data_IF_997937187967
#
_entry.id   IF_997937187967
#
_cell.length_a   1.000
_cell.length_b   1.000
_cell.length_c   1.000
_cell.angle_alpha   90.00
_cell.angle_beta   90.00
_cell.angle_gamma   90.00
#
_symmetry.space_group_name_H-M   'P 1'
#
loop_
_entity.id
_entity.type
_entity.pdbx_description
1 polymer ?
#
# COMPACT_ATOMS: atom_id res chain seq x y z
N UNK A 1 -58.77 -31.32 -33.70
CA UNK A 1 -58.82 -30.94 -32.28
C UNK A 1 -57.44 -30.20 -31.78
N UNK A 2 -57.64 -28.74 -32.07
CA UNK A 2 -56.16 -27.44 -31.90
C UNK A 2 -56.42 -27.38 -30.50
N UNK A 3 -55.60 -27.21 -30.02
CA UNK A 3 -55.12 -25.81 -29.05
C UNK A 3 -53.25 -24.97 -29.15
N UNK A 4 -53.73 -24.04 -29.48
CA UNK A 4 -52.81 -23.29 -29.93
C UNK A 4 -53.01 -22.86 -28.01
N UNK A 5 -51.63 -22.92 -27.19
CA UNK A 5 -51.30 -21.84 -26.36
C UNK A 5 -50.43 -20.55 -26.45
N UNK A 6 -50.98 -19.85 -26.64
CA UNK A 6 -49.53 -18.67 -26.94
C UNK A 6 -49.97 -18.12 -25.28
N UNK A 7 -49.05 -17.83 -24.21
CA UNK A 7 -49.15 -16.96 -23.26
C UNK A 7 -47.40 -16.87 -22.92
N UNK A 8 -47.19 -15.87 -22.76
CA UNK A 8 -46.57 -15.01 -21.76
C UNK A 8 -45.00 -15.30 -21.09
N UNK A 9 -44.37 -14.58 -21.18
CA UNK A 9 -43.78 -12.77 -21.76
C UNK A 9 -42.32 -12.30 -21.30
N UNK A 10 -41.87 -12.14 -22.49
CA UNK A 10 -40.61 -11.44 -22.87
C UNK A 10 -40.74 -9.92 -23.23
N UNK A 11 -40.86 -8.57 -22.38
CA UNK A 11 -41.36 -7.47 -22.67
C UNK A 11 -40.47 -6.70 -22.09
N UNK A 12 -39.53 -6.53 -23.45
CA UNK A 12 -38.49 -5.11 -23.29
C UNK A 12 -36.97 -5.71 -23.61
N UNK A 13 -36.10 -4.44 -24.48
CA UNK A 13 -34.79 -4.12 -24.30
C UNK A 13 -34.17 -3.75 -22.80
N UNK A 14 -35.26 -2.82 -21.66
CA UNK A 14 -34.22 -2.66 -20.45
C UNK A 14 -34.27 -4.10 -19.60
N UNK A 15 -35.02 -4.73 -19.67
CA UNK A 15 -34.24 -6.11 -18.76
C UNK A 15 -32.95 -6.58 -19.48
N UNK A 16 -32.22 -6.89 -20.61
CA UNK A 16 -30.52 -7.26 -20.48
C UNK A 16 -29.59 -6.11 -20.21
N UNK A 17 -30.07 -4.91 -19.89
CA UNK A 17 -29.39 -4.32 -19.44
C UNK A 17 -28.06 -4.39 -17.72
N UNK A 18 -29.32 -4.73 -17.32
CA UNK A 18 -28.61 -5.10 -15.73
C UNK A 18 -27.22 -6.86 -16.29
N UNK A 19 -28.28 -7.27 -16.86
CA UNK A 19 -27.71 -8.85 -17.27
C UNK A 19 -26.12 -8.94 -17.96
N UNK A 20 -26.49 -7.68 -19.11
CA UNK A 20 -25.43 -7.70 -19.86
C UNK A 20 -24.27 -6.63 -19.28
N UNK A 21 -24.33 -5.83 -18.14
CA UNK A 21 -23.04 -5.48 -17.93
C UNK A 21 -22.84 -6.20 -16.80
N UNK A 22 -23.80 -7.26 -16.07
CA UNK A 22 -22.66 -8.45 -15.41
C UNK A 22 -21.68 -9.73 -15.96
N UNK A 23 -22.68 -9.67 -17.60
CA UNK A 23 -21.55 -10.94 -18.41
C UNK A 23 -20.46 -9.84 -19.10
N UNK A 24 -20.59 -8.27 -19.59
CA UNK A 24 -19.43 -8.04 -20.04
C UNK A 24 -18.32 -7.35 -18.58
N UNK A 25 -18.91 -7.63 -17.55
CA UNK A 25 -17.79 -7.27 -16.81
C UNK A 25 -17.30 -9.23 -16.33
N UNK A 26 -18.20 -10.05 -16.81
CA UNK A 26 -17.53 -11.81 -16.91
C UNK A 26 -16.41 -11.61 -18.12
N UNK A 27 -16.66 -11.24 -19.05
CA UNK A 27 -16.16 -11.82 -20.17
C UNK A 27 -14.70 -11.47 -20.39
N UNK A 28 -14.24 -9.95 -19.90
CA UNK A 28 -13.04 -9.60 -19.71
C UNK A 28 -12.34 -9.39 -18.95
N UNK A 29 -12.56 -10.47 -17.90
CA UNK A 29 -11.36 -11.32 -16.67
C UNK A 29 -11.00 -10.10 -15.90
N UNK A 30 -12.03 -8.50 -16.00
CA UNK A 30 -11.58 -7.52 -15.51
C UNK A 30 -11.60 -7.66 -13.29
N UNK A 31 -10.83 -7.53 -12.70
CA UNK A 31 -11.06 -7.13 -11.30
C UNK A 31 -11.98 -6.21 -10.92
N UNK A 32 -12.44 -6.66 -9.66
CA UNK A 32 -13.41 -5.60 -9.50
C UNK A 32 -12.46 -4.44 -8.99
N UNK A 33 -13.24 -3.10 -9.74
CA UNK A 33 -12.58 -1.67 -9.16
C UNK A 33 -11.90 -1.34 -7.56
N UNK A 34 -12.89 -1.58 -6.85
CA UNK A 34 -12.83 -1.78 -5.43
C UNK A 34 -11.22 -2.36 -5.49
N UNK A 35 -10.32 -3.55 -6.24
CA UNK A 35 -9.68 -4.19 -5.81
C UNK A 35 -8.60 -3.31 -6.26
N UNK A 36 -8.39 -2.70 -7.28
CA UNK A 36 -7.66 -2.11 -8.20
C UNK A 36 -7.23 -1.13 -6.77
N UNK A 37 -8.54 -0.14 -6.72
CA UNK A 37 -8.34 1.21 -5.33
C UNK A 37 -7.89 0.38 -4.35
N UNK A 38 -7.45 -0.71 -4.19
CA UNK A 38 -7.21 -1.20 -2.49
C UNK A 38 -5.61 -1.27 -3.00
N UNK A 39 -5.31 -2.13 -3.89
CA UNK A 39 -4.35 -1.84 -4.12
C UNK A 39 -3.06 -0.58 -4.64
N UNK A 40 -3.89 -0.07 -5.21
CA UNK A 40 -3.49 1.96 -5.16
C UNK A 40 -3.31 2.55 -4.05
N UNK A 41 -4.19 1.95 -2.48
CA UNK A 41 -3.73 2.54 -1.13
C UNK A 41 -2.29 1.56 -1.16
N UNK A 42 -2.39 0.63 -0.94
CA UNK A 42 -1.09 -0.30 -0.81
C UNK A 42 0.23 0.08 -1.16
N UNK A 43 -0.01 0.62 -2.26
CA UNK A 43 1.31 0.84 -3.39
C UNK A 43 1.33 2.34 -2.35
N UNK A 44 0.37 3.03 -2.37
CA UNK A 44 0.87 4.53 -1.88
C UNK A 44 1.55 4.64 -0.37
N UNK A 45 0.37 3.68 -0.05
CA UNK A 45 1.40 4.00 1.89
C UNK A 45 2.23 3.03 2.20
N UNK A 46 2.86 1.93 1.22
CA UNK A 46 4.13 1.59 1.30
C UNK A 46 5.00 2.69 0.52
N UNK A 47 4.96 3.36 -0.45
CA UNK A 47 6.16 4.26 -1.11
C UNK A 47 6.06 5.53 -0.13
N UNK A 48 4.78 6.08 0.51
CA UNK A 48 4.72 7.32 1.35
C UNK A 48 5.78 6.86 2.41
N UNK A 49 5.04 6.07 3.10
CA UNK A 49 6.13 5.51 4.25
C UNK A 49 7.58 5.34 4.12
N UNK A 50 8.05 5.36 2.83
CA UNK A 50 9.49 4.70 2.18
C UNK A 50 10.22 6.12 2.48
N UNK A 51 9.56 6.97 1.74
CA UNK A 51 9.59 8.51 1.21
C UNK A 51 10.25 9.56 2.75
N UNK A 52 8.63 9.22 3.41
CA UNK A 52 8.69 10.09 4.86
C UNK A 52 9.76 9.18 5.68
N UNK A 53 10.22 7.82 6.14
CA UNK A 53 11.51 7.19 6.89
C UNK A 53 12.76 8.15 6.33
N UNK A 54 12.71 8.21 4.76
CA UNK A 54 13.96 8.76 4.35
C UNK A 54 14.13 10.43 4.78
N UNK A 55 13.25 10.86 4.49
CA UNK A 55 13.21 12.59 5.37
C UNK A 55 13.29 12.37 6.57
N UNK A 56 12.84 11.33 7.22
CA UNK A 56 13.02 11.92 8.90
C UNK A 56 14.83 11.41 9.05
N UNK A 57 15.43 10.49 8.40
CA UNK A 57 16.90 10.12 8.74
C UNK A 57 17.62 11.45 8.12
N UNK A 58 17.01 12.21 7.06
CA UNK A 58 18.15 13.26 6.48
C UNK A 58 17.94 14.31 7.52
N UNK A 59 16.09 14.79 8.04
CA UNK A 59 16.06 15.77 9.05
C UNK A 59 16.96 15.54 10.25
N UNK A 60 17.12 14.44 10.70
CA UNK A 60 18.07 13.63 11.82
C UNK A 60 19.28 13.92 11.86
N UNK A 61 19.60 13.70 10.73
CA UNK A 61 21.28 13.88 10.41
C UNK A 61 21.38 15.32 10.39
N UNK A 62 20.82 16.35 9.55
CA UNK A 62 21.00 17.91 9.66
C UNK A 62 20.73 18.18 11.10
N UNK A 63 20.11 17.85 11.49
CA UNK A 63 19.80 18.11 13.11
C UNK A 63 20.86 18.16 14.14
N UNK A 64 21.72 16.85 14.05
CA UNK A 64 22.63 16.54 14.92
C UNK A 64 24.19 17.35 14.36
N UNK A 65 23.76 17.69 13.24
CA UNK A 65 25.30 18.68 12.38
C UNK A 65 25.20 19.84 12.56
N UNK A 66 23.86 20.36 12.39
CA UNK A 66 24.13 22.00 12.53
C UNK A 66 24.85 22.55 13.74
N UNK A 67 26.04 23.51 13.59
CA UNK A 67 26.92 23.73 14.60
C UNK A 67 25.35 24.77 15.06
N UNK A 68 25.78 24.70 16.63
CA UNK A 68 25.46 26.33 17.91
C UNK A 68 24.36 25.80 18.05
N UNK A 69 23.37 24.70 17.77
CA UNK A 69 22.28 23.95 18.40
C UNK A 69 22.51 23.20 19.74
N UNK A 70 21.59 24.21 20.60
CA UNK A 70 22.43 23.39 22.37
C UNK A 70 21.80 22.26 22.61
N UNK A 71 22.42 21.37 23.17
CA UNK A 71 22.01 19.92 23.21
C UNK A 71 20.37 19.42 23.93
N UNK A 72 20.47 20.02 25.07
CA UNK A 72 19.43 20.31 25.20
C UNK A 72 17.86 20.40 24.51
N UNK A 73 18.31 21.56 23.53
CA UNK A 73 17.34 21.91 22.44
C UNK A 73 17.04 20.58 21.51
N UNK A 74 18.07 19.89 21.11
CA UNK A 74 18.49 18.77 20.15
C UNK A 74 17.51 17.69 21.28
N UNK A 75 17.68 17.76 22.20
CA UNK A 75 16.47 16.14 23.24
C UNK A 75 15.55 16.98 23.19
N UNK A 76 14.73 17.51 23.32
CA UNK A 76 13.30 17.67 22.60
C UNK A 76 13.01 17.68 21.75
N UNK A 77 14.00 17.93 20.57
CA UNK A 77 13.08 17.82 18.96
C UNK A 77 13.26 16.75 18.78
N UNK A 78 14.45 15.63 18.86
CA UNK A 78 14.34 14.02 19.17
C UNK A 78 13.25 13.70 19.36
N UNK A 79 12.61 14.14 20.87
CA UNK A 79 11.32 13.42 21.06
C UNK A 79 9.99 13.84 20.51
N UNK A 80 10.16 15.18 20.09
CA UNK A 80 9.13 15.22 19.42
C UNK A 80 9.05 14.63 17.69
N UNK A 81 9.93 14.34 17.30
CA UNK A 81 10.29 13.71 15.84
C UNK A 81 9.65 12.21 16.45
N UNK A 82 10.58 11.75 17.02
CA UNK A 82 10.01 10.14 17.06
C UNK A 82 8.58 9.92 17.40
N UNK A 83 8.25 10.47 18.25
CA UNK A 83 6.53 10.74 18.34
C UNK A 83 5.92 10.90 16.84
N UNK A 84 6.03 11.72 16.00
CA UNK A 84 5.50 12.17 14.84
C UNK A 84 5.60 10.82 13.75
N UNK A 85 7.20 9.93 14.15
CA UNK A 85 7.85 9.45 13.43
C UNK A 85 6.97 7.96 13.31
N UNK A 86 7.11 7.57 14.62
CA UNK A 86 6.06 6.23 14.88
C UNK A 86 4.72 6.43 14.57
N UNK A 87 3.94 7.81 14.95
CA UNK A 87 3.08 7.61 14.77
C UNK A 87 2.33 7.10 13.45
N UNK A 88 3.21 8.09 11.98
CA UNK A 88 2.64 8.19 10.82
C UNK A 88 3.67 6.71 10.31
N UNK A 89 4.28 6.00 11.24
CA UNK A 89 4.88 4.39 10.48
C UNK A 89 3.33 3.69 11.04
N UNK A 90 3.08 3.69 12.09
CA UNK A 90 1.94 2.56 12.61
C UNK A 90 0.79 3.31 11.89
N UNK A 91 0.33 4.43 11.25
CA UNK A 91 -0.87 4.38 9.66
C UNK A 91 -0.34 3.90 8.92
N UNK A 92 0.43 4.17 8.45
CA UNK A 92 0.86 3.84 6.85
C UNK A 92 0.99 2.45 7.05
N UNK A 93 1.84 1.70 7.61
CA UNK A 93 1.99 0.03 7.73
C UNK A 93 0.44 -0.54 7.96
N UNK A 94 0.23 -0.20 9.16
CA UNK A 94 -1.10 -1.07 9.36
C UNK A 94 -2.33 -0.83 8.18
N UNK A 95 -2.41 0.16 7.43
CA UNK A 95 -3.58 0.21 6.09
C UNK A 95 -2.68 -0.35 5.20
N UNK A 96 -1.60 -0.55 5.07
CA UNK A 96 -1.04 -1.33 3.73
C UNK A 96 -0.67 -2.73 4.05
N UNK A 97 -0.58 -3.29 5.21
CA UNK A 97 -0.55 -4.72 5.45
C UNK A 97 -2.33 -4.71 5.53
N UNK A 98 -3.24 -3.50 5.92
CA UNK A 98 -4.65 -4.29 5.29
C UNK A 98 -5.12 -4.76 4.24
N UNK A 99 -4.85 -3.59 3.15
CA UNK A 99 -4.72 -3.59 2.02
C UNK A 99 -4.06 -5.02 1.77
N UNK A 100 -2.70 -5.33 1.74
CA UNK A 100 -2.14 -6.45 1.09
C UNK A 100 -3.39 -7.99 1.70
N UNK A 101 -3.43 -7.71 2.98
CA UNK A 101 -4.27 -8.90 3.37
C UNK A 101 -5.85 -9.10 2.62
N UNK A 102 -6.44 -8.36 2.34
CA UNK A 102 -7.50 -8.03 1.45
C UNK A 102 -7.18 -8.65 -0.35
N UNK A 103 -5.97 -7.94 -0.37
CA UNK A 103 -5.70 -8.51 -1.85
C UNK A 103 -5.51 -9.85 -1.90
N UNK A 104 -4.12 -10.66 -0.83
CA UNK A 104 -3.55 -12.04 -0.37
C UNK A 104 -5.60 -12.93 -0.93
N UNK A 105 -6.17 -12.34 -0.10
CA UNK A 105 -7.49 -13.26 0.52
C UNK A 105 -8.33 -13.23 -1.29
N UNK A 106 -8.60 -12.08 -1.78
CA UNK A 106 -9.29 -12.10 -3.09
C UNK A 106 -8.66 -12.98 -4.17
N UNK A 107 -7.06 -12.24 -4.22
CA UNK A 107 -6.61 -12.89 -5.94
C UNK A 107 -6.05 -14.44 -5.43
N UNK A 108 -5.71 -14.99 -4.23
CA UNK A 108 -4.83 -16.01 -4.06
C UNK A 108 -3.78 -16.16 -4.49
N UNK A 109 -2.87 -15.13 -5.08
CA UNK A 109 -1.45 -15.37 -5.31
C UNK A 109 -0.61 -15.55 -4.38
N UNK A 110 0.37 -15.98 -4.68
CA UNK A 110 1.44 -16.91 -3.92
C UNK A 110 1.71 -15.14 -3.13
N UNK A 111 2.45 -14.94 -4.50
CA UNK A 111 2.95 -13.34 -4.34
C UNK A 111 2.01 -12.07 -3.31
N UNK A 112 0.66 -12.04 -3.27
CA UNK A 112 0.43 -11.32 -2.16
C UNK A 112 0.50 -11.89 -0.85
N UNK A 113 0.57 -13.59 -0.72
CA UNK A 113 0.90 -13.51 0.49
C UNK A 113 2.22 -13.45 0.94
N UNK A 114 3.25 -13.51 -0.02
CA UNK A 114 4.76 -12.45 0.22
C UNK A 114 4.64 -11.49 1.00
N UNK A 115 3.68 -10.62 0.15
CA UNK A 115 3.53 -9.52 0.19
C UNK A 115 3.15 -8.83 1.78
N UNK A 116 1.87 -10.20 2.11
CA UNK A 116 1.47 -9.78 3.32
C UNK A 116 2.50 -10.13 4.64
N UNK A 117 3.34 -11.30 3.91
CA UNK A 117 4.22 -11.56 5.19
C UNK A 117 5.32 -10.40 5.07
N UNK A 118 5.66 -9.44 4.58
CA UNK A 118 6.96 -8.91 4.57
C UNK A 118 6.69 -8.17 5.17
N UNK A 119 5.12 -7.12 5.13
CA UNK A 119 4.69 -6.06 5.42
C UNK A 119 4.25 -6.63 6.88
N UNK A 120 3.73 -8.01 7.71
CA UNK A 120 3.79 -8.31 8.45
C UNK A 120 4.89 -8.26 9.47
N UNK A 121 5.77 -9.00 9.12
CA UNK A 121 7.34 -8.49 9.63
C UNK A 121 7.77 -7.51 10.00
N UNK A 122 7.69 -6.58 9.11
CA UNK A 122 7.99 -5.16 9.10
C UNK A 122 7.04 -4.68 10.58
N UNK A 123 5.99 -4.76 10.17
CA UNK A 123 5.17 -4.29 11.23
C UNK A 123 5.32 -4.84 12.57
N UNK A 124 5.78 -6.20 12.78
CA UNK A 124 6.26 -6.54 13.90
C UNK A 124 7.22 -6.01 14.42
N UNK A 125 8.38 -6.22 13.94
CA UNK A 125 9.57 -5.22 14.33
C UNK A 125 9.17 -3.52 14.42
N UNK A 126 8.44 -3.37 13.86
CA UNK A 126 8.36 -1.71 14.49
C UNK A 126 7.53 -1.35 15.92
N UNK A 127 6.87 -2.61 16.14
CA UNK A 127 5.99 -3.03 17.16
C UNK A 127 7.43 -3.30 18.83
N UNK A 128 8.43 -4.18 18.22
CA UNK A 128 9.43 -4.79 18.85
C UNK A 128 10.05 -3.29 19.38
N UNK A 129 10.62 -2.62 18.25
CA UNK A 129 11.57 -1.26 18.27
C UNK A 129 10.69 -0.21 19.02
N UNK A 130 9.29 0.03 18.79
CA UNK A 130 8.64 1.06 19.36
C UNK A 130 8.75 0.79 21.54
N UNK A 131 8.23 -0.11 21.64
CA UNK A 131 8.34 -0.79 22.94
C UNK A 131 9.24 -1.24 23.74
N UNK A 132 10.49 -2.05 23.19
CA UNK A 132 11.57 -2.39 23.35
C UNK A 132 13.20 -1.39 23.29
N UNK A 133 12.71 -0.55 22.30
CA UNK A 133 14.11 0.13 21.86
C UNK A 133 13.70 1.48 22.27
N UNK A 134 12.98 2.57 21.79
CA UNK A 134 12.45 3.56 21.92
C UNK A 134 11.56 3.76 22.94
N UNK A 135 10.87 3.27 23.55
CA UNK A 135 10.85 4.03 25.17
C UNK A 135 11.56 3.54 26.45
N UNK A 136 12.25 3.28 25.84
CA UNK A 136 13.79 2.50 26.92
C UNK A 136 14.68 4.14 26.70
N UNK A 137 14.75 4.13 25.49
CA UNK A 137 15.65 5.21 24.49
C UNK A 137 15.25 6.70 25.18
N UNK A 138 14.21 6.47 25.73
CA UNK A 138 13.26 8.06 25.54
C UNK A 138 13.62 8.13 26.89
N UNK A 139 13.88 7.20 28.34
CA UNK A 139 13.87 7.49 29.26
C UNK A 139 15.21 7.57 29.52
N UNK A 140 16.41 7.67 28.85
CA UNK A 140 18.02 7.99 29.06
C UNK A 140 17.63 9.53 28.45
N UNK A 141 17.11 9.53 27.87
CA UNK A 141 16.86 11.36 27.34
C UNK A 141 16.49 12.11 28.44
N UNK A 142 15.71 11.83 29.30
CA UNK A 142 15.42 12.63 30.35
C UNK A 142 16.74 12.50 31.92
N UNK A 143 16.78 13.59 32.47
CA UNK A 143 16.64 14.97 31.75
C UNK A 143 17.57 15.75 30.40
N UNK A 144 17.22 16.60 29.78
CA UNK A 144 17.49 16.94 28.65
C UNK A 144 18.93 18.12 28.82
N UNK A 145 19.79 17.35 27.76
CA UNK A 145 21.24 17.68 27.73
C UNK A 145 22.36 17.00 28.75
N UNK A 146 21.92 16.08 29.06
CA UNK A 146 23.19 14.91 29.25
C UNK A 146 23.52 14.26 28.51
N UNK A 147 25.27 13.63 29.10
CA UNK A 147 25.94 13.21 28.44
C UNK A 147 25.23 11.88 27.63
N UNK A 148 25.52 11.37 26.83
CA UNK A 148 25.24 10.31 26.50
C UNK A 148 25.72 9.13 26.76
N UNK A 149 25.55 7.84 27.68
CA UNK A 149 25.30 6.81 28.20
C UNK A 149 26.22 5.84 27.11
N UNK A 150 27.08 4.59 27.32
CA UNK A 150 27.09 3.76 26.77
C UNK A 150 26.16 2.91 26.56
N UNK A 151 25.28 2.35 27.48
CA UNK A 151 23.71 2.47 27.27
C UNK A 151 23.14 2.86 25.97
N UNK A 152 22.96 4.08 26.39
CA UNK A 152 22.65 5.19 24.86
C UNK A 152 22.57 4.59 23.92
N UNK A 153 24.36 4.70 23.57
CA UNK A 153 24.40 4.51 21.86
C UNK A 153 24.30 3.16 21.25
N UNK A 154 24.28 2.09 22.37
CA UNK A 154 23.88 0.54 22.34
C UNK A 154 22.67 0.48 22.02
N UNK A 155 21.40 1.13 22.30
CA UNK A 155 20.17 0.96 22.22
C UNK A 155 20.14 1.80 20.89
N UNK A 156 20.59 2.59 20.77
CA UNK A 156 20.57 3.98 19.29
C UNK A 156 21.08 3.08 18.52
N UNK A 157 22.07 2.15 18.52
CA UNK A 157 22.83 1.35 17.37
C UNK A 157 21.62 0.45 16.54
N UNK A 158 21.32 -0.18 18.16
CA UNK A 158 20.32 -1.48 18.14
C UNK A 158 18.46 -1.02 17.09
N UNK A 159 18.74 0.12 17.58
CA UNK A 159 17.50 1.05 16.77
C UNK A 159 17.56 0.95 15.35
N UNK A 160 18.77 1.74 14.80
CA UNK A 160 19.03 1.45 13.30
C UNK A 160 19.15 0.86 13.15
N UNK A 161 19.46 -0.34 13.13
CA UNK A 161 19.70 -1.54 12.61
C UNK A 161 17.68 -2.29 12.34
N UNK A 162 17.48 -2.41 13.31
CA UNK A 162 16.06 -3.01 13.76
C UNK A 162 15.41 -2.24 12.55
N UNK A 163 15.03 -0.95 12.55
CA UNK A 163 14.79 -0.09 11.58
C UNK A 163 15.37 -0.09 9.39
N UNK A 164 16.51 -0.30 9.66
CA UNK A 164 16.90 -0.67 8.62
C UNK A 164 16.20 -1.84 7.72
N UNK A 165 16.49 -3.36 8.51
CA UNK A 165 15.76 -4.28 8.17
C UNK A 165 14.03 -4.20 8.10
N UNK A 166 13.49 -3.42 8.93
CA UNK A 166 11.97 -2.99 9.02
C UNK A 166 11.63 -2.44 7.65
N UNK A 167 12.56 -1.55 7.18
CA UNK A 167 12.53 -0.59 5.76
C UNK A 167 12.96 -1.26 4.73
N UNK A 168 13.88 -2.16 4.63
CA UNK A 168 14.03 -3.19 3.40
C UNK A 168 12.89 -4.00 3.01
N UNK A 169 12.61 -4.28 4.03
CA UNK A 169 11.11 -5.70 4.01
C UNK A 169 10.32 -4.73 3.33
N UNK A 170 9.67 -3.42 3.87
CA UNK A 170 8.55 -2.97 3.29
C UNK A 170 8.79 -2.19 1.90
N UNK A 171 10.39 -2.08 1.33
CA UNK A 171 10.77 -1.74 -0.04
C UNK A 171 10.90 -2.68 -0.52
N UNK A 172 10.69 -4.13 -0.61
CA UNK A 172 10.74 -5.28 -1.71
C UNK A 172 9.20 -5.29 -1.42
N UNK A 173 8.55 -5.17 -0.44
CA UNK A 173 7.00 -5.31 -0.73
C UNK A 173 6.25 -4.37 -1.34
N UNK A 174 6.64 -3.23 -2.08
CA UNK A 174 6.60 -1.99 -2.69
C UNK A 174 6.59 -2.41 -3.93
N UNK A 175 8.11 -2.98 -4.23
CA UNK A 175 8.51 -3.48 -5.46
C UNK A 175 7.54 -4.71 -5.67
N UNK A 176 7.44 -5.21 -5.30
CA UNK A 176 6.28 -6.21 -5.64
C UNK A 176 4.81 -6.34 -6.07
N UNK A 177 4.75 -4.83 -4.92
CA UNK A 177 3.56 -4.32 -5.22
C UNK A 177 2.84 -3.35 -6.67
N UNK A 178 4.03 -2.88 -6.82
CA UNK A 178 4.46 -2.01 -8.49
C UNK A 178 5.09 -3.14 -9.27
N UNK A 179 5.46 -3.79 -9.45
CA UNK A 179 5.85 -5.12 -10.52
C UNK A 179 5.18 -5.77 -11.34
N UNK A 180 3.45 -5.43 -10.57
CA UNK A 180 2.40 -5.30 -11.71
C UNK A 180 1.88 -4.88 -12.13
N UNK A 181 1.86 -3.94 -13.53
CA UNK A 181 0.67 -3.60 -14.14
C UNK A 181 -0.74 -4.38 -13.82
N UNK A 182 -1.47 -3.53 -12.47
CA UNK A 182 -2.97 -3.74 -12.81
C UNK A 182 -3.36 -3.35 -14.24
N UNK A 183 -3.72 -4.20 -15.20
CA UNK A 183 -3.89 -4.12 -16.49
C UNK A 183 -5.37 -2.65 -16.16
N UNK A 184 -5.09 -1.58 -16.34
CA UNK A 184 -6.12 -0.58 -16.88
C UNK A 184 -6.36 -0.94 -18.28
N UNK A 185 -7.41 -1.66 -17.93
CA UNK A 185 -8.29 -1.59 -19.77
C UNK A 185 -7.16 -2.48 -20.76
N UNK A 186 -6.51 -3.43 -20.57
CA UNK A 186 -6.72 -4.35 -21.92
C UNK A 186 -7.05 -5.07 -22.22
N UNK A 187 -8.30 -3.94 -23.21
CA UNK A 187 -9.50 -4.88 -23.61
C UNK A 187 -10.21 -3.79 -24.51
N UNK A 188 -9.69 -2.70 -24.85
CA UNK A 188 -9.73 -1.67 -26.23
C UNK A 188 -9.87 -2.69 -27.30
N UNK A 189 -11.26 -3.85 -27.07
CA UNK A 189 -11.74 -4.00 -28.98
C UNK A 189 -11.99 -2.68 -29.85
N UNK A 190 -10.90 -2.62 -30.16
CA UNK A 190 -11.25 -1.90 -31.66
C UNK A 190 -11.87 -2.34 -32.39
N UNK A 191 -12.89 -2.26 -32.43
CA UNK A 191 -14.25 -2.62 -33.64
C UNK A 191 -13.69 -2.10 -35.01
N UNK A 192 -13.46 -3.21 -35.60
CA UNK A 192 -12.83 -2.49 -37.20
C UNK A 192 -14.16 -1.90 -37.92
N UNK A 193 -14.10 -0.97 -38.17
CA UNK A 193 -15.03 -0.22 -38.68
C UNK A 193 -15.76 -0.73 -39.58
N UNK A 194 -17.34 -0.79 -39.17
CA UNK A 194 -17.92 -1.34 -40.11
C UNK A 194 -18.79 -0.70 -41.10
N UNK A 195 -18.07 -0.82 -42.07
CA UNK A 195 -18.22 0.18 -43.25
C UNK A 195 -18.39 -1.28 -44.51
N UNK A 196 -19.12 -2.04 -44.51
CA UNK A 196 -19.86 -2.72 -45.65
C UNK A 196 -20.05 -1.68 -46.64
N UNK A 197 -19.27 -1.27 -47.21
CA UNK A 197 -20.32 -0.55 -49.29
C UNK A 197 -20.84 -2.03 -49.45
N UNK A 198 -22.07 -2.03 -49.44
CA UNK A 198 -23.09 -2.64 -50.77
C UNK A 198 -22.83 -2.01 -52.06
N UNK A 199 -22.22 -3.02 -52.41
CA UNK A 199 -22.16 -2.94 -53.64
C UNK A 199 -23.32 -3.30 -54.24
N UNK A 200 -23.74 -2.24 -55.22
CA UNK A 200 -25.06 -2.03 -56.54
C UNK A 200 -24.81 -3.57 -57.13
N UNK A 201 -25.85 -4.37 -57.26
CA UNK A 201 -26.30 -5.63 -57.92
C UNK A 201 -26.65 -5.15 -59.24
N UNK A 202 -25.14 -5.03 -60.26
CA UNK A 202 -25.40 -4.88 -61.42
C UNK A 202 -26.44 -6.34 -61.98
N UNK A 203 -27.52 -6.55 -63.16
CA UNK A 203 -28.42 -7.04 -63.79
C UNK A 203 -27.83 -7.75 -64.88
#
# INVERSE_FOLDING_TARGET
MDRSVSAWGFTGPLDLVPLLEHQIMSACGGQPRWVEQTASAARFLTSFWLGAAALFVAAGIREVTTPGLDDAVKDVLVERRFFVFYLFQWICLSAALACAAVLAVKRRWGRDVVIVSLLGVATALAVYDYFQIYLPLLELLNPPGQPRSDAFEALHQFSEYVNSVGWVLVFVAACLLHACPQAFGCGVKVSPPLVQLDAPRAK
#
